data_IF_763739471389
#
_entry.id   IF_763739471389
#
_cell.length_a   1.000
_cell.length_b   1.000
_cell.length_c   1.000
_cell.angle_alpha   90.00
_cell.angle_beta   90.00
_cell.angle_gamma   90.00
#
_symmetry.space_group_name_H-M   'P 1'
#
loop_
_entity.id
_entity.type
_entity.pdbx_description
1 polymer ?
#
# COMPACT_ATOMS: atom_id res chain seq x y z
N UNK A 1 -19.40 17.26 -12.49
CA UNK A 1 -18.28 17.06 -12.71
C UNK A 1 -17.95 17.94 -14.23
N UNK A 2 -17.07 18.84 -14.21
CA UNK A 2 -17.42 19.21 -15.89
C UNK A 2 -15.77 19.37 -16.26
N UNK A 3 -15.56 18.12 -17.42
CA UNK A 3 -14.27 17.91 -18.37
C UNK A 3 -13.74 18.78 -19.37
N UNK A 4 -12.88 18.71 -19.94
CA UNK A 4 -11.86 19.46 -20.61
C UNK A 4 -12.91 19.68 -21.83
N UNK A 5 -14.02 18.87 -22.41
CA UNK A 5 -14.54 19.19 -23.18
C UNK A 5 -13.86 18.76 -24.88
N UNK A 6 -14.33 19.30 -25.85
CA UNK A 6 -13.38 18.90 -27.35
C UNK A 6 -12.13 19.89 -26.98
N UNK A 7 -11.52 20.65 -25.88
CA UNK A 7 -10.33 21.49 -26.23
C UNK A 7 -9.22 20.74 -24.73
N UNK A 8 -8.79 19.54 -25.34
CA UNK A 8 -7.38 19.34 -24.35
C UNK A 8 -6.68 20.51 -24.21
N UNK A 9 -6.39 20.22 -22.75
CA UNK A 9 -5.33 21.25 -21.68
C UNK A 9 -3.85 21.29 -22.70
N UNK A 10 -3.18 22.27 -23.28
CA UNK A 10 -1.86 21.81 -23.86
C UNK A 10 -0.67 21.69 -22.14
N UNK A 11 -0.34 21.00 -22.30
CA UNK A 11 0.63 20.49 -20.79
C UNK A 11 1.94 20.83 -21.41
N UNK A 12 2.67 21.68 -20.43
CA UNK A 12 3.99 21.90 -20.73
C UNK A 12 4.59 20.91 -19.38
N UNK A 13 5.33 20.00 -19.83
CA UNK A 13 6.44 19.58 -18.79
C UNK A 13 7.66 20.08 -18.80
N UNK A 14 8.01 19.67 -17.28
CA UNK A 14 9.74 20.41 -17.43
C UNK A 14 10.26 19.49 -18.39
N UNK A 15 11.82 20.41 -18.63
CA UNK A 15 12.79 19.95 -19.17
C UNK A 15 12.04 20.14 -20.95
N UNK A 16 10.67 20.69 -21.40
CA UNK A 16 10.81 19.77 -22.84
C UNK A 16 10.30 18.22 -22.44
N UNK A 17 10.12 17.86 -21.62
CA UNK A 17 9.73 16.56 -21.69
C UNK A 17 7.93 16.40 -22.42
N UNK A 18 7.89 14.80 -22.83
CA UNK A 18 6.78 14.45 -23.60
C UNK A 18 5.79 13.61 -23.18
N UNK A 19 6.62 13.55 -21.71
CA UNK A 19 5.73 12.59 -20.96
C UNK A 19 6.10 12.12 -19.64
N UNK A 20 5.40 12.20 -18.49
CA UNK A 20 5.62 12.13 -17.02
C UNK A 20 4.98 11.00 -16.81
N UNK A 21 6.05 10.57 -16.20
CA UNK A 21 5.96 8.62 -15.94
C UNK A 21 5.64 8.98 -14.06
N UNK A 22 4.95 8.67 -13.38
CA UNK A 22 5.40 8.11 -12.00
C UNK A 22 4.75 6.90 -11.99
N UNK A 23 5.88 6.28 -10.88
CA UNK A 23 5.72 4.78 -10.36
C UNK A 23 5.50 4.61 -9.13
N UNK A 24 4.51 4.13 -8.90
CA UNK A 24 3.65 4.18 -7.17
C UNK A 24 4.05 2.65 -6.89
N UNK A 25 4.65 2.36 -5.88
CA UNK A 25 4.29 1.16 -5.05
C UNK A 25 3.56 1.09 -3.83
N UNK A 26 2.60 -0.01 -3.35
CA UNK A 26 1.93 0.01 -2.91
C UNK A 26 1.88 -0.96 -1.53
N UNK A 27 2.56 -0.67 -0.61
CA UNK A 27 3.21 -1.28 0.80
C UNK A 27 1.99 -1.95 1.86
N UNK A 28 0.86 -2.85 1.50
CA UNK A 28 -0.16 -2.94 2.52
C UNK A 28 0.80 -4.06 2.89
N UNK A 29 1.08 -5.25 2.34
CA UNK A 29 0.85 -6.41 3.09
C UNK A 29 1.23 -6.88 4.60
N UNK A 30 0.78 -7.00 5.69
CA UNK A 30 0.89 -6.97 6.66
C UNK A 30 -0.22 -6.27 7.49
N UNK A 31 -1.07 -5.94 6.82
CA UNK A 31 -2.03 -5.36 7.42
C UNK A 31 -3.63 -5.05 6.79
N UNK A 32 -3.96 -6.61 6.20
CA UNK A 32 -5.09 -7.22 5.60
C UNK A 32 -5.52 -7.56 6.92
N UNK A 33 -7.15 -8.18 6.66
CA UNK A 33 -7.91 -9.05 7.87
C UNK A 33 -7.01 -10.69 8.37
N UNK A 34 -6.69 -10.71 9.48
CA UNK A 34 -6.33 -11.40 9.88
C UNK A 34 -6.46 -11.89 11.31
N UNK A 35 -6.64 -13.03 11.55
CA UNK A 35 -7.17 -13.32 13.08
C UNK A 35 -5.57 -13.30 14.31
N UNK A 36 -4.42 -13.52 13.45
CA UNK A 36 -3.40 -13.00 14.48
C UNK A 36 -3.38 -11.33 14.58
N UNK A 37 -3.79 -10.19 13.84
CA UNK A 37 -4.07 -8.71 14.15
C UNK A 37 -5.40 -8.90 14.82
N UNK A 38 -5.86 -9.95 15.56
CA UNK A 38 -6.98 -9.70 16.58
C UNK A 38 -8.54 -9.76 15.24
N UNK A 39 -8.45 -9.80 14.27
CA UNK A 39 -9.50 -9.60 13.45
C UNK A 39 -10.56 -10.85 13.54
N UNK A 40 -12.24 -10.70 13.03
CA UNK A 40 -12.46 -11.39 13.40
C UNK A 40 -12.66 -12.67 12.32
N UNK A 41 -11.94 -12.84 11.39
CA UNK A 41 -11.76 -13.78 9.82
C UNK A 41 -10.91 -13.62 9.27
N UNK A 42 -10.03 -14.18 8.28
CA UNK A 42 -9.10 -13.82 7.76
C UNK A 42 -9.80 -13.38 6.09
N UNK A 43 -9.03 -12.50 5.77
CA UNK A 43 -8.85 -11.91 4.41
C UNK A 43 -9.14 -13.10 3.29
N UNK A 44 -9.66 -12.57 2.36
CA UNK A 44 -9.70 -13.59 1.19
C UNK A 44 -9.80 -12.84 -0.06
N UNK A 45 -9.88 -11.34 -0.22
CA UNK A 45 -9.48 -10.79 -1.25
C UNK A 45 -8.17 -11.46 -2.00
N UNK A 46 -8.11 -11.48 -3.25
CA UNK A 46 -6.63 -12.51 -4.50
C UNK A 46 -6.57 -13.52 -3.80
N UNK A 47 -7.71 -14.38 -3.23
CA UNK A 47 -7.74 -15.65 -3.25
C UNK A 47 -7.84 -16.05 -4.57
N UNK A 48 -7.14 -17.16 -4.78
CA UNK A 48 -7.14 -18.32 -6.22
C UNK A 48 -8.47 -18.77 -5.86
N UNK A 49 -9.58 -19.04 -5.05
CA UNK A 49 -10.29 -19.08 -4.74
C UNK A 49 -11.63 -18.61 -5.05
N UNK A 50 -12.42 -18.68 -6.76
CA UNK A 50 -13.37 -17.66 -6.90
C UNK A 50 -14.54 -17.64 -5.75
N UNK A 51 -15.13 -16.41 -5.35
CA UNK A 51 -16.09 -16.93 -4.06
C UNK A 51 -15.49 -17.37 -2.99
N UNK A 52 -14.32 -17.32 -2.41
CA UNK A 52 -14.09 -17.61 -1.55
C UNK A 52 -14.41 -16.98 -0.07
N UNK A 53 -14.70 -17.78 0.75
CA UNK A 53 -15.31 -16.88 2.19
C UNK A 53 -14.06 -16.92 3.33
N UNK A 54 -14.17 -15.45 3.90
CA UNK A 54 -13.74 -15.57 5.37
C UNK A 54 -13.61 -16.62 6.17
N UNK A 55 -12.14 -17.17 7.01
CA UNK A 55 -12.59 -18.00 7.74
C UNK A 55 -12.52 -17.50 9.46
N UNK A 56 -12.93 -18.08 10.21
CA UNK A 56 -12.97 -17.48 11.50
C UNK A 56 -11.30 -18.55 12.14
N UNK A 57 -10.77 -18.47 11.69
CA UNK A 57 -9.02 -18.80 11.98
C UNK A 57 -8.32 -18.67 11.09
N UNK A 58 -6.95 -19.05 11.19
CA UNK A 58 -5.79 -19.05 10.46
C UNK A 58 -6.13 -18.94 9.05
N UNK A 59 -5.59 -18.43 7.99
CA UNK A 59 -5.50 -19.17 6.93
C UNK A 59 -4.49 -18.95 5.69
N UNK A 60 -3.95 -19.94 6.35
CA UNK A 60 -2.43 -20.52 5.74
C UNK A 60 -2.25 -20.68 4.93
N UNK A 61 -2.95 -20.28 3.68
CA UNK A 61 -2.65 -20.08 2.31
C UNK A 61 -2.98 -18.63 1.73
N UNK A 62 -3.31 -18.14 2.33
CA UNK A 62 -3.91 -16.39 2.39
C UNK A 62 -2.49 -15.44 2.91
N UNK A 63 -2.46 -16.17 4.15
CA UNK A 63 -1.28 -15.51 4.99
C UNK A 63 -0.15 -15.47 4.18
N UNK A 64 0.46 -16.86 3.59
CA UNK A 64 1.18 -17.05 2.72
C UNK A 64 1.59 -16.28 1.71
N UNK A 65 0.15 -16.00 0.79
CA UNK A 65 0.16 -15.46 -0.19
C UNK A 65 0.76 -13.70 0.23
N UNK A 66 0.49 -13.06 1.36
CA UNK A 66 0.53 -12.08 1.68
C UNK A 66 1.41 -11.95 2.34
N UNK A 67 2.59 -12.64 2.74
CA UNK A 67 4.00 -12.53 3.04
C UNK A 67 4.97 -12.46 2.14
N UNK A 68 4.72 -12.96 1.01
CA UNK A 68 5.82 -12.86 -0.01
C UNK A 68 6.36 -11.44 -0.21
N UNK A 69 5.13 -10.60 -0.42
CA UNK A 69 5.18 -8.99 -0.34
C UNK A 69 6.10 -8.18 0.47
N UNK A 70 5.84 -8.65 1.42
CA UNK A 70 6.66 -8.12 2.38
C UNK A 70 8.42 -9.09 2.80
N UNK A 71 8.32 -9.95 2.36
CA UNK A 71 9.47 -10.81 2.69
C UNK A 71 10.64 -10.65 1.45
N UNK A 72 9.58 -10.56 0.53
CA UNK A 72 10.98 -10.56 -0.73
C UNK A 72 10.09 -9.63 -2.01
N UNK A 73 9.04 -9.65 -1.70
CA UNK A 73 8.90 -8.92 -2.93
C UNK A 73 9.08 -6.98 -3.18
N UNK A 74 8.76 -6.84 -2.41
CA UNK A 74 9.23 -5.50 -1.79
C UNK A 74 10.80 -5.48 -2.05
N UNK A 75 11.48 -6.08 -1.64
CA UNK A 75 13.34 -6.02 -1.97
C UNK A 75 13.65 -6.66 -3.66
N UNK A 76 12.84 -6.97 -3.70
CA UNK A 76 12.98 -6.90 -5.37
C UNK A 76 12.66 -5.98 -5.96
N UNK A 77 11.57 -5.60 -5.85
CA UNK A 77 11.58 -3.99 -6.58
C UNK A 77 11.96 -2.74 -6.14
N UNK A 78 12.73 -2.55 -4.96
CA UNK A 78 13.64 -1.49 -4.14
C UNK A 78 15.42 -1.88 -4.56
N UNK A 79 15.67 -2.92 -5.11
CA UNK A 79 16.62 -3.30 -5.49
C UNK A 79 17.18 -3.28 -7.07
N UNK A 80 16.16 -3.39 -8.07
CA UNK A 80 15.64 -2.74 -9.48
C UNK A 80 15.63 -0.86 -9.33
N UNK A 81 14.91 -0.53 -8.74
CA UNK A 81 14.65 0.93 -8.48
C UNK A 81 16.03 1.93 -7.81
N UNK A 82 16.46 0.71 -6.75
CA UNK A 82 18.05 1.46 -6.32
C UNK A 82 19.34 1.42 -7.69
N UNK A 83 19.17 0.13 -8.54
CA UNK A 83 20.29 0.07 -9.27
C UNK A 83 19.87 0.67 -10.67
N UNK A 84 18.13 1.00 -10.97
CA UNK A 84 18.50 1.87 -12.36
C UNK A 84 18.08 3.63 -11.76
N UNK A 85 18.25 4.02 -10.57
CA UNK A 85 18.44 5.32 -9.99
C UNK A 85 16.85 6.03 -10.61
N UNK A 86 15.66 5.08 -10.11
CA UNK A 86 14.57 5.94 -10.47
C UNK A 86 13.65 5.53 -9.42
N UNK A 87 13.13 7.24 -9.00
CA UNK A 87 12.52 7.57 -8.05
C UNK A 87 11.43 7.18 -7.68
N UNK A 88 10.88 6.71 -6.62
CA UNK A 88 9.18 6.27 -6.72
C UNK A 88 8.31 6.77 -5.78
N UNK A 89 6.93 6.73 -5.78
CA UNK A 89 6.28 7.17 -4.76
C UNK A 89 5.79 5.67 -3.53
N UNK A 90 5.96 5.62 -2.52
CA UNK A 90 5.56 4.42 -1.78
C UNK A 90 4.24 4.85 -1.10
N UNK A 91 2.96 4.14 -1.65
CA UNK A 91 1.75 4.41 -0.94
C UNK A 91 1.82 2.75 0.42
N UNK A 92 2.02 3.96 1.46
CA UNK A 92 2.22 3.03 2.90
C UNK A 92 1.01 2.77 3.11
N UNK A 93 0.15 2.07 3.69
CA UNK A 93 -0.56 1.07 4.79
C UNK A 93 0.20 1.34 6.18
N UNK A 94 0.04 2.42 7.27
CA UNK A 94 1.01 2.47 8.34
C UNK A 94 1.04 1.45 9.25
N UNK A 95 -0.03 0.22 9.23
CA UNK A 95 0.13 -0.54 9.81
C UNK A 95 1.34 -2.08 9.60
N UNK A 96 1.30 -2.20 8.20
CA UNK A 96 2.66 -2.88 7.61
C UNK A 96 3.85 -2.39 7.41
N UNK A 97 3.82 -1.18 7.74
CA UNK A 97 5.11 -0.24 7.82
C UNK A 97 5.52 -0.36 9.46
N UNK A 98 4.36 -0.50 10.33
CA UNK A 98 5.02 -0.45 11.54
C UNK A 98 5.52 -1.83 11.75
N UNK A 99 5.10 -3.02 10.98
CA UNK A 99 5.26 -4.40 11.18
C UNK A 99 6.75 -4.97 10.77
N UNK A 100 6.75 -4.01 9.77
CA UNK A 100 8.24 -4.24 8.82
C UNK A 100 9.33 -3.48 9.31
N UNK A 101 10.30 -3.06 10.37
CA UNK A 101 10.83 -2.11 10.33
C UNK A 101 12.64 -1.79 9.20
N UNK A 102 12.28 -2.84 8.71
CA UNK A 102 13.69 -2.80 7.99
C UNK A 102 13.57 -2.60 6.59
N UNK A 103 11.49 -2.31 6.43
CA UNK A 103 11.39 -1.80 5.06
C UNK A 103 11.41 -0.16 4.99
N UNK A 104 10.75 0.23 6.30
CA UNK A 104 10.58 1.47 6.37
C UNK A 104 12.16 2.21 6.33
N UNK A 105 12.83 1.57 6.69
CA UNK A 105 14.61 1.94 7.38
C UNK A 105 14.58 2.31 5.51
N UNK A 106 14.71 1.17 4.84
CA UNK A 106 15.30 0.61 3.37
C UNK A 106 14.06 1.95 2.46
N UNK A 107 13.43 2.44 2.83
CA UNK A 107 12.46 3.43 2.24
C UNK A 107 12.91 4.44 2.64
N UNK A 108 12.81 5.04 4.02
CA UNK A 108 13.90 6.57 4.24
C UNK A 108 15.26 6.52 3.77
N UNK A 109 16.12 5.30 3.66
CA UNK A 109 17.61 5.54 3.01
C UNK A 109 17.38 6.30 1.95
N UNK A 110 16.00 5.67 0.88
CA UNK A 110 16.45 5.92 -0.53
C UNK A 110 15.76 7.07 -0.92
N UNK A 111 15.18 7.79 -0.21
CA UNK A 111 14.43 9.13 -0.29
C UNK A 111 13.16 8.91 -0.91
N UNK A 112 12.52 7.99 -1.24
CA UNK A 112 11.69 7.62 -1.64
C UNK A 112 10.33 8.25 -1.25
N UNK A 113 9.59 9.34 -2.19
CA UNK A 113 8.22 9.69 -1.40
C UNK A 113 7.48 9.03 -0.94
N UNK A 114 6.83 9.39 0.20
CA UNK A 114 6.00 8.73 1.38
C UNK A 114 4.88 9.71 0.82
N UNK A 115 3.31 8.69 0.64
CA UNK A 115 2.31 8.78 0.28
C UNK A 115 1.82 7.97 1.66
N UNK A 116 0.67 8.70 2.49
CA UNK A 116 0.07 7.94 3.49
C UNK A 116 -1.39 6.68 2.64
N UNK A 117 -1.26 5.62 3.13
CA UNK A 117 -2.47 4.69 2.14
C UNK A 117 -3.39 4.70 3.36
N UNK A 118 -3.77 5.09 4.68
CA UNK A 118 -4.44 4.37 5.56
C UNK A 118 -3.46 3.69 6.33
N UNK A 119 -4.27 3.33 8.27
CA UNK A 119 -3.93 2.24 8.81
C UNK A 119 -3.62 0.82 8.37
N UNK A 120 -5.02 0.74 7.73
CA UNK A 120 -5.52 -0.83 7.70
C UNK A 120 -5.72 -0.68 6.57
N UNK A 121 -5.56 -2.28 5.23
CA UNK A 121 -6.10 -2.50 4.57
C UNK A 121 -7.51 -2.97 4.76
N UNK A 122 -8.60 -2.44 4.69
CA UNK A 122 -9.81 -2.82 5.32
C UNK A 122 -11.07 -1.94 4.80
N UNK A 123 -12.18 -2.28 4.50
CA UNK A 123 -13.34 -1.34 4.47
C UNK A 123 -13.89 -0.62 5.06
N UNK A 124 -13.27 0.71 5.26
CA UNK A 124 -14.04 2.00 6.24
C UNK A 124 -15.04 2.56 5.98
N UNK A 125 -16.04 1.58 4.80
CA UNK A 125 -17.34 2.45 4.83
C UNK A 125 -18.26 2.30 6.02
N UNK A 126 -18.31 1.23 6.74
CA UNK A 126 -19.16 0.92 7.81
C UNK A 126 -18.52 1.18 9.25
N UNK A 127 -17.16 1.76 9.11
CA UNK A 127 -16.09 2.09 10.66
C UNK A 127 -16.82 2.99 10.77
N UNK A 128 -16.93 3.85 12.58
CA UNK A 128 -17.24 4.87 12.75
C UNK A 128 -16.55 6.33 12.76
N UNK A 129 -16.54 7.18 12.37
CA UNK A 129 -16.17 8.01 12.29
C UNK A 129 -14.85 8.39 12.86
N UNK A 130 -15.46 8.16 14.23
CA UNK A 130 -14.11 8.63 15.39
C UNK A 130 -13.00 7.68 14.90
N UNK A 131 -13.16 6.06 14.59
CA UNK A 131 -12.23 5.16 14.46
C UNK A 131 -11.50 5.57 13.43
N UNK A 132 -12.06 5.86 12.18
CA UNK A 132 -11.47 6.39 11.37
C UNK A 132 -10.68 7.62 11.17
N UNK A 133 -10.77 8.67 11.89
CA UNK A 133 -10.55 9.99 12.57
C UNK A 133 -8.69 9.06 13.10
N UNK A 134 -9.20 8.12 13.98
CA UNK A 134 -7.94 7.77 15.01
C UNK A 134 -7.15 6.95 14.05
N UNK A 135 -7.14 5.99 13.16
CA UNK A 135 -6.60 5.40 12.26
C UNK A 135 -5.51 6.48 11.49
N UNK A 136 -6.34 7.75 11.00
CA UNK A 136 -5.85 8.40 10.13
C UNK A 136 -4.77 9.29 11.19
N UNK A 137 -4.62 9.56 11.93
CA UNK A 137 -4.18 10.37 13.17
C UNK A 137 -2.70 9.29 13.16
N UNK A 138 -2.99 8.08 13.72
CA UNK A 138 -1.74 7.26 13.97
C UNK A 138 -0.76 6.71 12.24
N UNK A 139 -1.81 6.97 11.33
CA UNK A 139 -0.68 6.70 10.23
C UNK A 139 0.60 7.87 9.94
N UNK A 140 0.05 8.98 10.51
CA UNK A 140 1.01 9.86 10.05
C UNK A 140 2.19 10.27 11.00
N UNK A 141 2.11 9.20 12.52
CA UNK A 141 2.58 9.44 13.05
C UNK A 141 4.13 8.60 12.68
N UNK A 142 3.97 7.49 11.66
CA UNK A 142 5.01 6.21 11.35
C UNK A 142 5.34 7.05 9.62
N UNK A 143 5.00 7.59 9.06
CA UNK A 143 5.95 8.64 7.83
C UNK A 143 6.64 9.40 8.41
#
# INVERSE_FOLDING_TARGET
MVGYGKKLPKVKWPNNAKLALQIVLNYEEGSENCVLHGDKSSEVFLSEIIGAQPIKGRHINMESLYEYGSRRGFWRIHELFQEKNIPITIFGVGMALEQNKDVCDAIKKSDYEIASHGWRWIDYQNIPKATEKKTYEISYTIN
#
